data_IF_918811453496
#
_entry.id   IF_918811453496
#
_cell.length_a   1.000
_cell.length_b   1.000
_cell.length_c   1.000
_cell.angle_alpha   90.00
_cell.angle_beta   90.00
_cell.angle_gamma   90.00
#
_symmetry.space_group_name_H-M   'P 1'
#
loop_
_entity.id
_entity.type
_entity.pdbx_description
1 polymer ?
#
# COMPACT_ATOMS: atom_id res chain seq x y z
N UNK A 1 14.88 -6.58 -8.94
CA UNK A 1 15.94 -6.49 -9.28
C UNK A 1 17.08 -7.51 -8.57
N UNK A 2 18.58 -7.36 -9.06
CA UNK A 2 19.19 -8.36 -8.86
C UNK A 2 20.26 -8.39 -7.85
N UNK A 3 19.89 -8.29 -6.50
CA UNK A 3 21.22 -8.19 -5.84
C UNK A 3 22.67 -8.65 -6.33
N UNK A 4 23.36 -9.62 -6.93
CA UNK A 4 24.33 -10.35 -7.40
C UNK A 4 24.89 -9.48 -8.25
N UNK A 5 24.05 -8.89 -9.21
CA UNK A 5 24.50 -8.43 -9.95
C UNK A 5 24.71 -6.35 -9.75
N UNK A 6 23.60 -6.56 -8.95
CA UNK A 6 23.52 -4.76 -8.77
C UNK A 6 23.20 -4.07 -9.38
N UNK A 7 21.67 -4.77 -10.34
CA UNK A 7 21.26 -4.23 -11.63
C UNK A 7 19.50 -4.07 -11.61
N UNK A 8 19.37 -3.36 -12.15
CA UNK A 8 17.32 -3.00 -11.88
C UNK A 8 17.26 -3.57 -13.21
N UNK A 9 16.68 -4.61 -13.16
CA UNK A 9 15.38 -5.26 -14.28
C UNK A 9 14.03 -5.25 -14.18
N UNK A 10 13.04 -4.30 -14.59
CA UNK A 10 12.06 -4.32 -14.87
C UNK A 10 11.68 -3.78 -16.29
N UNK A 11 10.16 -4.37 -16.99
CA UNK A 11 10.12 -3.68 -18.66
C UNK A 11 11.08 -3.04 -19.12
N UNK A 12 11.81 -4.45 -19.00
CA UNK A 12 12.93 -4.02 -19.78
C UNK A 12 14.00 -3.31 -19.90
N UNK A 13 14.25 -1.73 -18.54
CA UNK A 13 14.81 -1.10 -17.75
C UNK A 13 15.98 -2.07 -17.68
N UNK A 14 17.22 -1.56 -17.93
CA UNK A 14 18.82 -2.26 -17.44
C UNK A 14 19.49 -1.16 -16.19
N UNK A 15 19.56 -1.09 -15.65
CA UNK A 15 20.16 0.14 -14.57
C UNK A 15 21.17 -0.25 -13.92
N UNK A 16 22.15 -0.15 -13.55
CA UNK A 16 23.16 -0.26 -12.81
C UNK A 16 23.05 0.62 -11.51
N UNK A 17 23.11 -0.28 -10.32
CA UNK A 17 23.07 -0.20 -8.84
C UNK A 17 24.06 0.15 -8.45
N UNK A 18 25.23 0.21 -8.87
CA UNK A 18 26.45 -0.33 -7.90
C UNK A 18 26.51 0.83 -7.05
N UNK A 19 26.54 2.12 -7.48
CA UNK A 19 26.86 3.59 -6.37
C UNK A 19 25.34 3.45 -6.23
N UNK A 20 24.42 2.60 -5.73
CA UNK A 20 22.61 3.35 -4.72
C UNK A 20 22.78 1.68 -3.75
N UNK A 21 23.28 1.42 -2.91
CA UNK A 21 23.86 0.82 -1.95
C UNK A 21 22.61 0.37 -1.35
N UNK A 22 21.73 1.97 -0.86
CA UNK A 22 20.47 2.02 -0.50
C UNK A 22 19.14 0.63 -1.12
N UNK A 23 19.45 0.73 -2.31
CA UNK A 23 18.61 -0.38 -3.11
C UNK A 23 18.90 -1.62 -2.58
N UNK A 24 20.44 -2.17 -2.06
CA UNK A 24 20.61 -3.61 -2.22
C UNK A 24 20.37 -3.80 -0.31
N UNK A 25 20.40 -2.55 0.68
CA UNK A 25 19.47 -2.27 1.97
C UNK A 25 17.98 -2.75 1.69
N UNK A 26 17.19 -2.08 0.87
CA UNK A 26 16.00 -2.12 0.48
C UNK A 26 15.53 -3.73 0.06
N UNK A 27 16.03 -3.99 -1.11
CA UNK A 27 15.65 -5.55 -1.41
C UNK A 27 15.88 -6.56 -0.57
N UNK A 28 17.09 -6.66 0.32
CA UNK A 28 16.93 -7.37 1.19
C UNK A 28 15.86 -7.27 2.72
N UNK A 29 15.32 -6.22 3.09
CA UNK A 29 14.39 -6.16 3.52
C UNK A 29 13.29 -6.41 2.74
N UNK A 30 12.64 -6.17 1.65
CA UNK A 30 11.74 -7.06 0.86
C UNK A 30 11.59 -8.47 0.70
N UNK A 31 12.87 -9.11 0.12
CA UNK A 31 13.36 -10.30 0.20
C UNK A 31 12.90 -11.28 1.49
N UNK A 32 13.29 -10.72 2.54
CA UNK A 32 13.63 -10.70 3.92
C UNK A 32 11.86 -10.91 4.93
N UNK A 33 11.70 -9.37 5.41
CA UNK A 33 10.65 -9.63 6.20
C UNK A 33 9.46 -9.29 5.63
N UNK A 34 9.87 -8.09 4.83
CA UNK A 34 8.16 -7.98 3.98
C UNK A 34 7.56 -9.44 3.25
N UNK A 35 9.03 -10.24 2.57
CA UNK A 35 8.22 -11.61 2.05
C UNK A 35 7.82 -12.21 2.62
N UNK A 36 8.59 -12.59 3.75
CA UNK A 36 7.64 -13.50 4.95
C UNK A 36 6.20 -12.90 5.26
N UNK A 37 5.58 -11.75 4.75
CA UNK A 37 4.38 -11.31 5.34
C UNK A 37 3.68 -11.73 3.92
N UNK A 38 4.18 -11.75 3.05
CA UNK A 38 3.27 -12.26 1.16
C UNK A 38 3.22 -10.96 0.59
N UNK A 39 4.30 -10.28 0.57
CA UNK A 39 4.28 -9.06 0.09
C UNK A 39 6.00 -9.25 -1.01
N UNK A 40 5.08 -8.27 -2.38
CA UNK A 40 6.38 -9.08 -3.35
C UNK A 40 5.50 -7.82 -4.50
N UNK A 41 5.90 -7.49 -5.51
CA UNK A 41 6.39 -6.55 -6.64
C UNK A 41 4.93 -6.69 -7.17
N UNK A 42 3.90 -7.95 -7.12
CA UNK A 42 2.96 -8.06 -7.69
C UNK A 42 1.57 -8.06 -6.85
N UNK A 43 1.92 -7.72 -5.53
CA UNK A 43 0.64 -7.98 -4.47
C UNK A 43 -0.24 -6.24 -3.99
N UNK A 44 0.60 -5.03 -4.55
CA UNK A 44 0.13 -3.92 -4.38
C UNK A 44 0.30 -2.98 -3.45
N UNK A 45 0.74 -3.49 -2.28
CA UNK A 45 0.97 -2.57 -1.10
C UNK A 45 2.70 -1.87 -1.78
N UNK A 46 3.98 -2.17 -2.73
CA UNK A 46 4.34 -1.26 -2.91
C UNK A 46 4.03 -0.43 -3.96
N UNK A 47 3.30 -0.85 -4.93
CA UNK A 47 2.89 -0.06 -6.08
C UNK A 47 1.63 1.33 -4.98
N UNK A 48 1.27 1.01 -3.84
CA UNK A 48 0.12 2.38 -3.08
C UNK A 48 1.29 2.95 -2.43
N UNK A 49 2.49 2.74 -1.65
CA UNK A 49 3.25 3.17 -1.03
C UNK A 49 3.87 4.14 -2.33
N UNK A 50 4.76 3.97 -3.81
CA UNK A 50 5.03 3.99 -5.06
C UNK A 50 4.18 5.39 -5.21
N UNK A 51 2.49 5.11 -5.28
CA UNK A 51 1.62 6.60 -5.40
C UNK A 51 1.21 7.83 -4.32
N UNK A 52 1.46 7.35 -3.31
CA UNK A 52 1.77 8.03 -2.16
C UNK A 52 2.93 8.91 -2.50
N UNK A 53 4.39 8.12 -2.64
CA UNK A 53 5.68 9.06 -2.71
C UNK A 53 6.10 9.76 -3.99
N UNK A 54 5.22 9.17 -4.95
CA UNK A 54 4.87 9.81 -6.60
C UNK A 54 3.91 11.45 -6.21
N UNK A 55 3.08 11.27 -5.46
CA UNK A 55 2.09 12.40 -5.29
C UNK A 55 2.71 13.49 -4.27
N UNK A 56 3.49 13.26 -3.35
CA UNK A 56 4.13 13.41 -2.32
C UNK A 56 5.36 14.61 -3.08
N UNK A 57 6.04 14.04 -4.02
CA UNK A 57 7.40 14.31 -4.43
C UNK A 57 6.95 15.45 -5.37
N UNK A 58 5.63 15.92 -5.40
CA UNK A 58 5.39 16.96 -6.68
C UNK A 58 5.80 18.31 -5.69
N UNK A 59 5.98 18.07 -4.57
CA UNK A 59 5.59 19.17 -3.39
C UNK A 59 7.08 18.94 -3.06
N UNK A 60 8.15 18.19 -3.58
CA UNK A 60 9.29 18.02 -2.91
C UNK A 60 10.16 18.18 -3.52
N UNK A 61 10.80 18.86 -4.60
CA UNK A 61 11.76 18.53 -5.61
C UNK A 61 12.88 18.83 -5.77
N UNK A 62 13.41 19.03 -3.95
CA UNK A 62 15.18 18.40 -4.01
C UNK A 62 14.93 16.86 -3.24
N UNK A 63 14.06 15.95 -3.22
CA UNK A 63 14.09 14.78 -2.58
C UNK A 63 14.77 13.99 -3.64
N UNK A 64 15.14 12.93 -2.61
CA UNK A 64 16.78 11.68 -2.96
C UNK A 64 16.41 11.20 -4.21
N UNK A 65 14.58 10.71 -4.75
CA UNK A 65 13.93 10.22 -5.65
C UNK A 65 14.09 11.08 -7.09
N UNK A 66 13.99 12.53 -7.09
CA UNK A 66 14.43 13.38 -8.13
C UNK A 66 15.69 13.35 -8.66
N UNK A 67 16.22 13.46 -7.71
CA UNK A 67 18.25 13.58 -8.18
C UNK A 67 18.40 12.16 -8.84
N UNK A 68 17.81 11.05 -8.27
CA UNK A 68 17.93 9.92 -8.95
C UNK A 68 17.50 9.32 -10.30
N UNK A 69 15.81 10.06 -10.44
CA UNK A 69 15.55 10.00 -12.09
C UNK A 69 16.13 11.01 -13.26
N UNK A 70 16.82 12.26 -12.52
CA UNK A 70 17.85 12.87 -13.11
C UNK A 70 18.95 11.71 -13.42
N UNK A 71 19.69 11.05 -12.43
CA UNK A 71 20.80 10.09 -12.91
C UNK A 71 20.32 9.20 -13.50
N UNK A 72 19.06 8.04 -13.62
CA UNK A 72 18.44 7.10 -14.38
C UNK A 72 18.04 7.91 -15.70
N UNK A 73 18.12 9.15 -15.98
CA UNK A 73 17.47 9.54 -17.08
C UNK A 73 15.86 9.55 -17.69
N UNK A 74 15.20 9.20 -16.44
CA UNK A 74 13.51 9.14 -16.17
C UNK A 74 13.04 9.96 -15.25
N UNK A 75 11.57 10.06 -15.69
CA UNK A 75 10.68 10.99 -14.54
C UNK A 75 9.94 10.31 -14.09
N UNK A 76 10.21 10.93 -12.67
CA UNK A 76 9.70 9.97 -11.14
C UNK A 76 8.44 10.55 -10.77
N UNK A 77 7.45 11.46 -11.87
CA UNK A 77 6.30 11.53 -12.07
C UNK A 77 5.58 11.48 -12.86
N UNK A 78 6.07 10.72 -14.16
CA UNK A 78 5.47 9.67 -15.22
C UNK A 78 4.50 8.79 -14.76
N UNK A 79 5.01 7.62 -14.57
CA UNK A 79 4.25 6.64 -14.06
C UNK A 79 5.02 5.65 -12.91
N UNK A 80 4.13 4.95 -12.66
CA UNK A 80 4.43 4.04 -11.60
C UNK A 80 5.93 3.57 -11.44
N UNK A 81 5.90 2.53 -12.44
CA UNK A 81 7.22 2.14 -12.94
C UNK A 81 8.19 2.62 -12.52
N UNK A 82 8.36 3.81 -13.24
CA UNK A 82 9.69 4.84 -12.97
C UNK A 82 9.12 5.40 -11.50
N UNK A 83 8.34 5.63 -10.96
CA UNK A 83 7.99 6.25 -9.13
C UNK A 83 9.18 4.88 -8.74
N UNK A 84 8.66 4.11 -8.75
CA UNK A 84 9.19 2.73 -8.32
C UNK A 84 10.59 2.06 -8.54
N UNK A 85 11.31 2.48 -9.28
CA UNK A 85 12.45 2.68 -10.24
C UNK A 85 13.11 3.80 -9.34
N UNK A 86 12.92 4.83 -9.07
CA UNK A 86 13.63 6.13 -8.39
C UNK A 86 13.44 6.06 -6.94
N UNK A 87 12.07 6.01 -6.59
CA UNK A 87 11.81 5.76 -5.11
C UNK A 87 12.01 4.29 -4.26
N UNK A 88 12.47 3.25 -4.88
CA UNK A 88 12.48 1.99 -4.84
C UNK A 88 12.68 1.88 -3.31
N UNK A 89 13.71 2.37 -2.15
CA UNK A 89 14.22 2.28 -0.75
C UNK A 89 13.36 2.37 -0.42
N UNK A 90 12.50 3.82 -0.67
CA UNK A 90 11.33 4.76 0.14
C UNK A 90 10.12 4.08 0.05
N UNK A 91 10.05 3.34 -0.98
CA UNK A 91 8.50 2.30 -1.65
C UNK A 91 9.07 1.29 -0.30
N UNK A 92 9.87 0.66 -0.04
CA UNK A 92 10.40 -0.39 0.51
C UNK A 92 10.23 0.16 2.02
N UNK A 93 10.61 0.90 2.70
CA UNK A 93 10.11 1.67 3.71
C UNK A 93 8.88 1.89 4.67
N UNK A 94 8.39 2.89 3.40
CA UNK A 94 6.70 3.27 3.72
C UNK A 94 6.25 1.47 3.79
N UNK A 95 6.65 0.99 2.67
CA UNK A 95 5.61 -0.41 2.55
C UNK A 95 5.63 -1.03 4.23
N UNK A 96 6.54 -1.06 4.70
CA UNK A 96 7.27 -1.81 6.06
C UNK A 96 6.46 -0.79 7.07
N UNK A 97 6.29 0.30 7.13
CA UNK A 97 5.77 1.26 8.30
C UNK A 97 4.20 0.80 7.94
N UNK A 98 3.43 0.94 6.19
CA UNK A 98 2.32 0.66 6.60
C UNK A 98 1.71 -0.23 6.70
N UNK A 99 2.35 -1.34 6.75
CA UNK A 99 2.26 -3.22 7.00
C UNK A 99 2.64 -3.22 8.89
N UNK A 100 3.26 -2.48 9.60
CA UNK A 100 3.23 -2.56 10.71
C UNK A 100 2.02 -2.67 11.43
N UNK A 101 2.25 -3.99 12.67
CA UNK A 101 0.88 -4.25 13.11
C UNK A 101 -0.20 -2.78 14.13
N UNK A 102 1.22 -2.21 14.40
CA UNK A 102 0.24 -1.15 15.63
C UNK A 102 -0.09 0.15 14.77
N UNK A 103 0.35 0.25 13.95
CA UNK A 103 0.37 1.21 12.29
C UNK A 103 -0.58 1.41 12.07
N UNK A 104 -1.08 -0.16 11.27
CA UNK A 104 -1.87 -0.47 10.46
C UNK A 104 -3.17 -0.43 11.20
N UNK A 105 -3.15 -1.15 12.55
CA UNK A 105 -4.27 -1.17 13.79
C UNK A 105 -5.21 0.78 13.74
N UNK A 106 -3.75 1.19 14.03
CA UNK A 106 -4.09 2.48 14.26
C UNK A 106 -5.33 3.52 12.66
N UNK A 107 -4.20 3.23 11.56
CA UNK A 107 -4.58 3.35 10.26
C UNK A 107 -6.05 3.28 10.18
N UNK A 108 -6.35 1.72 10.09
CA UNK A 108 -7.20 1.24 9.68
C UNK A 108 -8.84 0.65 11.28
N UNK A 109 -7.97 0.72 11.99
CA UNK A 109 -9.29 0.67 13.45
C UNK A 109 -10.21 1.74 13.35
N UNK A 110 -11.53 1.09 13.68
CA UNK A 110 -12.51 1.90 13.16
C UNK A 110 -12.92 3.03 14.15
N UNK A 111 -11.96 2.93 15.42
CA UNK A 111 -12.40 3.71 16.69
C UNK A 111 -11.90 4.93 16.78
N UNK A 112 -11.13 4.94 15.62
CA UNK A 112 -10.03 6.80 15.31
C UNK A 112 -10.92 7.22 14.56
N UNK A 113 -10.52 8.85 14.71
CA UNK A 113 -11.12 9.15 13.42
C UNK A 113 -10.65 9.54 12.16
N UNK A 114 -11.32 10.19 11.22
CA UNK A 114 -10.33 9.77 9.69
C UNK A 114 -9.40 10.25 9.31
N UNK A 115 -9.86 11.89 10.19
CA UNK A 115 -8.35 13.09 10.11
C UNK A 115 -7.34 12.23 10.44
N UNK A 116 -7.41 12.61 11.82
CA UNK A 116 -6.26 11.55 12.66
C UNK A 116 -5.13 10.89 11.32
N UNK A 117 -6.15 9.33 11.00
CA UNK A 117 -5.40 8.59 10.53
C UNK A 117 -4.93 9.11 8.79
N UNK A 118 -5.57 9.84 8.23
CA UNK A 118 -5.38 10.69 7.32
C UNK A 118 -3.26 11.75 7.70
N UNK A 119 -3.85 12.35 8.68
CA UNK A 119 -2.43 13.09 9.28
C UNK A 119 -1.29 11.59 9.48
N UNK A 120 -1.68 10.68 9.85
CA UNK A 120 -0.20 9.68 10.45
C UNK A 120 0.30 9.12 9.54
N UNK A 121 -0.97 8.96 7.77
CA UNK A 121 -0.42 8.55 7.01
C UNK A 121 0.62 9.38 6.19
N UNK A 122 -0.07 10.80 6.03
CA UNK A 122 1.04 11.99 5.72
C UNK A 122 2.22 12.11 6.44
N UNK A 123 2.30 11.99 7.72
CA UNK A 123 3.35 11.78 8.84
C UNK A 123 4.59 11.08 8.11
N UNK A 124 4.23 9.48 7.72
CA UNK A 124 4.70 8.29 7.62
C UNK A 124 5.71 9.01 6.21
N UNK A 125 4.63 9.27 4.99
CA UNK A 125 5.12 9.54 3.85
C UNK A 125 6.05 11.06 3.77
N UNK A 126 6.03 11.62 4.86
CA UNK A 126 6.98 12.87 5.34
C UNK A 126 8.35 12.37 5.67
N UNK A 127 7.72 11.25 6.64
CA UNK A 127 9.19 10.87 7.16
C UNK A 127 10.13 9.97 6.81
N UNK A 128 9.86 9.23 5.75
CA UNK A 128 10.46 8.85 4.44
C UNK A 128 11.10 9.09 3.77
N UNK A 129 10.35 10.50 3.02
CA UNK A 129 11.12 11.70 2.24
C UNK A 129 11.76 12.74 2.36
N UNK A 130 11.33 12.78 4.06
CA UNK A 130 11.91 13.96 4.83
C UNK A 130 11.48 15.14 4.38
N UNK A 131 10.11 15.44 3.50
CA UNK A 131 9.71 16.46 2.97
C UNK A 131 8.17 16.49 3.74
N UNK A 132 7.99 17.86 3.56
CA UNK A 132 6.71 18.39 4.05
C UNK A 132 5.83 17.96 3.08
N UNK A 133 4.57 17.52 3.36
CA UNK A 133 3.54 17.14 2.59
C UNK A 133 2.88 18.06 1.84
N UNK A 134 1.95 18.01 1.10
CA UNK A 134 0.92 19.09 0.39
C UNK A 134 -0.51 18.71 0.26
N UNK A 135 -1.17 19.26 -0.32
CA UNK A 135 -2.62 19.04 -0.23
C UNK A 135 -3.07 17.79 -1.16
N UNK A 136 -2.49 17.60 -2.48
CA UNK A 136 -2.46 16.12 -3.11
C UNK A 136 -2.61 15.06 -2.31
N UNK A 137 -1.26 15.19 -1.74
CA UNK A 137 -1.16 13.92 -0.85
C UNK A 137 -2.25 13.67 0.33
N UNK A 138 -2.44 14.93 0.92
CA UNK A 138 -3.75 15.31 1.70
C UNK A 138 -4.91 14.31 1.20
N UNK A 139 -5.61 14.95 -0.04
CA UNK A 139 -6.54 14.53 -0.52
C UNK A 139 -6.05 12.65 -1.07
N UNK A 140 -5.53 11.95 -1.36
CA UNK A 140 -4.58 10.98 -2.04
C UNK A 140 -5.05 9.73 -0.73
N UNK A 141 -4.17 10.56 0.73
CA UNK A 141 -4.39 10.04 1.99
C UNK A 141 -6.05 9.26 2.26
N UNK A 142 -6.65 10.73 2.41
CA UNK A 142 -7.85 10.77 2.54
C UNK A 142 -8.95 9.78 2.06
N UNK A 143 -8.38 9.92 0.21
CA UNK A 143 -9.19 8.52 -0.25
C UNK A 143 -8.77 7.35 0.64
N UNK A 144 -7.92 6.80 0.26
CA UNK A 144 -7.41 5.55 0.95
C UNK A 144 -7.56 4.95 2.17
N UNK A 145 -7.72 6.01 2.90
CA UNK A 145 -8.40 5.75 4.66
C UNK A 145 -9.41 5.78 4.21
N UNK A 146 -10.64 6.52 3.89
CA UNK A 146 -11.66 6.20 3.47
C UNK A 146 -12.21 5.14 3.06
N UNK A 147 -11.43 5.07 1.80
CA UNK A 147 -12.20 3.45 1.28
C UNK A 147 -11.54 2.10 2.21
N UNK A 148 -10.29 2.19 2.84
CA UNK A 148 -9.82 1.25 3.23
C UNK A 148 -10.60 1.27 4.84
N UNK A 149 -11.11 2.12 5.32
CA UNK A 149 -12.40 1.79 6.49
C UNK A 149 -13.47 1.38 5.67
N UNK A 150 -14.01 1.89 4.93
CA UNK A 150 -15.19 1.38 4.23
C UNK A 150 -15.08 -0.12 4.13
N UNK A 151 -14.09 -0.79 3.40
CA UNK A 151 -13.86 -2.40 3.21
C UNK A 151 -13.56 -3.07 4.55
N UNK A 152 -13.26 -2.82 5.92
CA UNK A 152 -13.26 -3.11 6.81
C UNK A 152 -14.95 -3.16 7.39
N UNK A 153 -15.34 -1.87 7.55
CA UNK A 153 -16.58 -2.15 7.63
C UNK A 153 -17.10 -3.51 6.71
N UNK A 154 -17.43 -3.05 5.49
CA UNK A 154 -17.80 -4.22 4.47
C UNK A 154 -17.47 -5.88 5.44
N UNK A 155 -16.04 -6.03 5.55
CA UNK A 155 -15.72 -7.33 6.46
C UNK A 155 -16.60 -7.84 8.21
N UNK A 156 -16.79 -6.42 8.66
CA UNK A 156 -17.43 -6.69 9.69
C UNK A 156 -18.94 -7.40 9.17
N UNK A 157 -19.52 -6.98 8.24
CA UNK A 157 -20.73 -7.35 8.14
C UNK A 157 -20.71 -8.39 6.94
N UNK A 158 -19.55 -9.07 6.93
CA UNK A 158 -19.58 -10.44 5.80
C UNK A 158 -20.40 -11.66 6.41
N UNK A 159 -20.86 -12.31 5.53
CA UNK A 159 -21.47 -13.23 5.47
C UNK A 159 -20.72 -14.81 5.50
N UNK A 160 -20.64 -16.06 6.03
CA UNK A 160 -19.89 -17.51 5.30
C UNK A 160 -19.87 -17.23 3.90
N UNK A 161 -20.97 -16.89 3.16
CA UNK A 161 -20.66 -17.13 1.52
C UNK A 161 -22.16 -16.47 1.38
N UNK A 162 -22.46 -15.94 0.05
CA UNK A 162 -23.47 -15.17 -0.91
C UNK A 162 -24.78 -16.18 -0.31
N UNK A 163 -25.46 -17.68 -0.14
CA UNK A 163 -25.97 -18.46 0.08
C UNK A 163 -26.34 -18.54 1.69
N UNK A 164 -25.63 -17.92 2.76
CA UNK A 164 -25.70 -18.43 3.62
C UNK A 164 -26.33 -16.54 4.31
N UNK A 165 -27.68 -16.64 4.99
CA UNK A 165 -27.86 -15.58 5.27
C UNK A 165 -27.64 -14.84 6.96
N UNK A 166 -27.59 -15.68 7.89
CA UNK A 166 -27.54 -15.30 9.46
C UNK A 166 -25.83 -15.42 9.90
N UNK A 167 -25.06 -16.66 9.77
CA UNK A 167 -23.58 -16.97 9.99
C UNK A 167 -22.65 -16.11 9.31
N UNK A 168 -22.18 -14.95 10.44
CA UNK A 168 -21.14 -14.47 10.07
C UNK A 168 -19.83 -15.18 9.20
N UNK A 169 -18.85 -14.82 8.91
CA UNK A 169 -17.63 -14.82 8.10
C UNK A 169 -16.53 -14.54 9.49
N UNK A 170 -15.86 -15.79 9.90
CA UNK A 170 -14.73 -15.14 10.16
C UNK A 170 -13.89 -13.82 10.05
N UNK A 171 -13.08 -12.84 10.88
CA UNK A 171 -12.86 -11.43 10.55
C UNK A 171 -11.91 -11.72 9.37
N UNK A 172 -10.93 -12.51 9.58
CA UNK A 172 -9.64 -12.71 9.08
C UNK A 172 -9.70 -13.49 7.15
N UNK A 173 -10.72 -14.21 7.18
CA UNK A 173 -10.61 -14.25 6.19
C UNK A 173 -11.84 -13.57 5.29
N UNK A 174 -12.78 -12.93 5.75
CA UNK A 174 -13.93 -11.40 5.48
C UNK A 174 -12.66 -10.11 4.88
N UNK A 175 -11.78 -9.88 5.77
CA UNK A 175 -10.60 -8.85 5.30
C UNK A 175 -10.08 -8.92 4.23
N UNK A 176 -9.53 -10.06 4.32
CA UNK A 176 -9.25 -10.63 2.87
C UNK A 176 -10.10 -10.74 1.59
N UNK A 177 -10.84 -11.32 1.86
CA UNK A 177 -12.09 -10.95 0.73
C UNK A 177 -12.63 -9.69 0.43
N UNK A 178 -12.73 -9.06 1.21
CA UNK A 178 -12.73 -7.11 1.54
C UNK A 178 -11.87 -6.89 1.01
N UNK A 179 -10.69 -6.63 0.96
CA UNK A 179 -9.18 -6.08 0.48
C UNK A 179 -9.47 -6.24 -1.32
N UNK A 180 -9.95 -7.65 -1.42
CA UNK A 180 -9.66 -7.97 -3.05
C UNK A 180 -10.76 -7.27 -3.60
N UNK A 181 -11.72 -6.97 -2.79
CA UNK A 181 -13.65 -6.52 -3.67
C UNK A 181 -12.96 -5.19 -3.67
N UNK A 182 -12.69 -4.32 -2.66
CA UNK A 182 -12.58 -2.79 -2.32
C UNK A 182 -11.02 -2.54 -3.06
N UNK A 183 -10.55 -3.58 -3.94
CA UNK A 183 -8.70 -3.02 -4.07
C UNK A 183 -8.54 -2.03 -2.59
N UNK A 184 -8.42 -2.42 -1.59
CA UNK A 184 -7.88 -1.98 -1.02
C UNK A 184 -6.52 -3.04 0.33
N UNK A 185 -5.41 -2.93 -0.60
CA UNK A 185 -4.11 -4.19 -0.02
C UNK A 185 -4.20 -4.30 1.25
N UNK A 186 -3.77 -3.16 2.17
CA UNK A 186 -3.64 -3.07 3.51
C UNK A 186 -4.18 -3.85 4.26
N UNK A 187 -5.64 -4.18 3.83
CA UNK A 187 -6.53 -5.06 4.84
C UNK A 187 -6.00 -6.32 5.25
N UNK A 188 -5.19 -7.18 4.31
CA UNK A 188 -4.76 -8.41 4.45
C UNK A 188 -3.42 -8.37 5.58
N UNK A 189 -3.02 -7.34 5.75
CA UNK A 189 -1.68 -7.21 7.00
C UNK A 189 -2.31 -7.09 8.72
N UNK A 190 -4.03 -6.86 8.57
CA UNK A 190 -4.33 -6.02 9.97
C UNK A 190 -4.57 -7.22 10.70
N UNK A 191 -3.88 -7.16 11.72
CA UNK A 191 -3.97 -8.47 13.01
C UNK A 191 -5.56 -8.01 13.73
N UNK A 192 -6.42 -9.20 13.29
CA UNK A 192 -8.02 -9.66 13.92
C UNK A 192 -8.17 -9.87 15.10
N UNK A 193 -6.83 -10.38 16.08
CA UNK A 193 -6.76 -10.50 17.59
C UNK A 193 -6.84 -9.27 18.51
N UNK A 194 -6.34 -7.75 18.15
CA UNK A 194 -6.85 -6.61 18.24
C UNK A 194 -8.12 -5.73 18.50
N UNK A 195 -8.47 -6.41 17.65
CA UNK A 195 -9.71 -5.81 16.39
C UNK A 195 -10.70 -5.42 17.49
N UNK A 196 -11.99 -4.28 17.35
CA UNK A 196 -12.98 -4.52 18.74
C UNK A 196 -13.99 -4.89 18.24
N UNK A 197 -14.90 -5.90 18.85
CA UNK A 197 -15.74 -6.64 18.02
C UNK A 197 -17.17 -5.38 18.03
N UNK A 198 -17.72 -5.33 16.27
CA UNK A 198 -18.90 -4.24 15.97
C UNK A 198 -19.64 -5.44 15.57
N UNK A 199 -20.90 -4.44 16.19
CA UNK A 199 -21.92 -4.95 15.51
C UNK A 199 -22.50 -3.84 14.31
N UNK A 200 -22.15 -5.01 12.61
CA UNK A 200 -22.55 -4.10 11.56
C UNK A 200 -23.25 -5.22 11.40
N UNK A 201 -24.51 -4.98 10.68
CA UNK A 201 -25.53 -5.53 9.81
C UNK A 201 -24.54 -6.65 9.13
N UNK A 202 -25.24 -8.11 8.35
CA UNK A 202 -24.53 -8.58 7.66
C UNK A 202 -25.47 -7.83 6.15
N UNK A 203 -24.55 -7.85 4.97
CA UNK A 203 -24.79 -7.04 4.20
C UNK A 203 -24.31 -7.91 2.83
N UNK A 204 -22.96 -8.73 3.15
CA UNK A 204 -22.29 -8.93 1.85
C UNK A 204 -21.94 -10.38 1.90
N UNK A 205 -21.80 -11.60 1.14
CA UNK A 205 -21.33 -12.87 1.38
C UNK A 205 -20.14 -13.03 1.03
N UNK A 206 -19.33 -13.54 1.60
CA UNK A 206 -17.88 -13.66 1.45
C UNK A 206 -17.46 -14.94 0.36
N UNK A 207 -16.40 -14.44 -0.21
CA UNK A 207 -15.76 -15.38 -1.79
C UNK A 207 -15.69 -16.64 -0.99
N UNK A 208 -15.73 -17.98 -1.50
CA UNK A 208 -15.34 -18.74 -0.87
C UNK A 208 -14.09 -18.98 -0.71
N UNK A 209 -13.06 -19.61 0.52
CA UNK A 209 -11.97 -19.86 0.22
C UNK A 209 -10.51 -20.29 -0.55
N UNK A 210 -11.47 -21.29 -1.30
CA UNK A 210 -10.36 -21.52 -2.81
C UNK A 210 -10.24 -20.70 -3.77
N UNK A 211 -11.12 -19.82 -3.55
CA UNK A 211 -11.26 -18.48 -4.90
C UNK A 211 -10.80 -17.43 -4.21
N UNK A 212 -10.70 -17.66 -2.93
CA UNK A 212 -9.37 -16.34 -2.30
C UNK A 212 -7.97 -17.07 -2.19
N UNK A 213 -7.78 -18.33 -2.49
CA UNK A 213 -6.43 -19.09 -2.29
C UNK A 213 -5.94 -18.56 -3.39
N UNK A 214 -6.52 -19.12 -4.79
CA UNK A 214 -6.12 -19.04 -6.10
C UNK A 214 -6.35 -17.57 -6.65
N UNK A 215 -6.89 -17.21 -5.76
CA UNK A 215 -7.12 -15.11 -6.74
C UNK A 215 -5.80 -14.17 -6.79
N UNK A 216 -5.16 -13.74 -8.02
CA UNK A 216 -4.34 -12.75 -8.05
C UNK A 216 -4.78 -11.69 -7.14
N UNK A 217 -3.55 -11.01 -6.11
CA UNK A 217 -3.63 -9.93 -5.33
C UNK A 217 -3.59 -8.72 -6.58
N UNK A 218 -4.20 -7.80 -6.11
CA UNK A 218 -4.55 -6.43 -7.18
C UNK A 218 -4.06 -5.22 -6.16
N UNK A 219 -3.31 -4.17 -6.67
CA UNK A 219 -2.97 -3.29 -6.00
C UNK A 219 -4.39 -2.22 -5.54
N UNK A 220 -4.21 -1.45 -5.18
CA UNK A 220 -5.52 -0.42 -5.07
C UNK A 220 -5.64 0.46 -6.53
N UNK A 221 -6.88 0.72 -6.27
CA UNK A 221 -7.62 1.31 -7.59
C UNK A 221 -7.18 3.26 -8.02
N UNK A 222 -5.81 3.38 -7.53
CA UNK A 222 -5.94 4.83 -7.77
C UNK A 222 -5.42 5.60 -8.89
N UNK A 223 -5.19 4.90 -9.81
CA UNK A 223 -4.75 5.37 -10.94
C UNK A 223 -5.92 6.65 -11.28
N UNK A 224 -6.84 6.77 -11.62
CA UNK A 224 -7.60 8.04 -12.21
C UNK A 224 -7.25 8.95 -11.15
N UNK A 225 -7.27 8.61 -9.81
CA UNK A 225 -6.95 9.92 -8.95
C UNK A 225 -6.10 10.20 -8.78
N UNK A 226 -4.56 9.74 -9.03
CA UNK A 226 -3.11 10.07 -8.85
C UNK A 226 -3.39 11.03 -10.16
N UNK A 227 -3.75 10.61 -11.31
CA UNK A 227 -3.58 11.02 -12.72
C UNK A 227 -4.04 12.74 -12.54
N UNK A 228 -5.49 12.77 -11.94
CA UNK A 228 -6.62 13.95 -11.82
C UNK A 228 -5.78 15.06 -10.68
N UNK A 229 -4.63 14.51 -9.57
CA UNK A 229 -4.13 15.10 -8.53
C UNK A 229 -2.69 15.38 -8.81
N UNK A 230 -2.28 14.77 -10.25
CA UNK A 230 -0.78 14.99 -10.80
C UNK A 230 -1.19 16.02 -12.07
N UNK A 231 -2.07 16.44 -12.76
CA UNK A 231 -2.48 16.89 -13.57
C UNK A 231 -2.27 18.97 -12.91
#
# INVERSE_FOLDING_TARGET
MCLSHQRWHLHGRDIDLQNHSSYGKAERWLSGRLWNRGISLHTGELQLSCRLLQTALRDAPDAAPHRRAVEFGVDVLSDVDDALLCAYPEAVALTGLLVDAEFLRFLLGPRYRVESQVEIMQAAVAGVLRSSGGRALQLLSGEIVRRSRRAVMIAYGARKNARVKTVRCGLEKALFASARTNRACLLRHLDTVRMPALEVQPGWGATRTRSLNNAVLRPDDLDELVARLMA
#
